data_IF_054123689464
#
_entry.id   IF_054123689464
#
_cell.length_a   1.000
_cell.length_b   1.000
_cell.length_c   1.000
_cell.angle_alpha   90.00
_cell.angle_beta   90.00
_cell.angle_gamma   90.00
#
_symmetry.space_group_name_H-M   'P 1'
#
loop_
_entity.id
_entity.type
_entity.pdbx_description
1 polymer ?
#
# COMPACT_ATOMS: atom_id res chain seq x y z
N UNK A 1 -4.06 20.75 82.25
CA UNK A 1 -2.76 21.33 81.16
C UNK A 1 -1.66 20.25 80.82
N UNK A 2 -2.15 20.57 79.92
CA UNK A 2 -0.74 19.08 78.97
C UNK A 2 -0.54 19.93 77.53
N UNK A 3 0.37 20.70 77.66
CA UNK A 3 0.98 21.76 75.95
C UNK A 3 1.22 20.60 74.68
N UNK A 4 0.59 21.26 73.91
CA UNK A 4 0.32 21.00 72.58
C UNK A 4 2.11 21.34 71.43
N UNK A 5 2.60 19.85 71.35
CA UNK A 5 3.80 19.79 70.54
C UNK A 5 3.24 20.52 69.57
N UNK A 6 4.03 20.82 68.89
CA UNK A 6 3.72 21.36 67.14
C UNK A 6 4.80 20.23 66.41
N UNK A 7 4.43 19.90 65.00
CA UNK A 7 4.86 18.94 64.16
C UNK A 7 6.11 19.82 63.93
N UNK A 8 7.72 18.51 63.39
CA UNK A 8 8.48 18.75 62.58
C UNK A 8 8.44 19.26 61.82
N UNK A 9 9.28 19.95 60.74
CA UNK A 9 9.95 20.36 59.22
C UNK A 9 10.32 19.23 58.79
N UNK A 10 9.25 18.61 57.73
CA UNK A 10 10.25 17.79 57.28
C UNK A 10 10.73 18.93 55.52
N UNK A 11 12.10 18.29 55.64
CA UNK A 11 13.57 19.03 55.09
C UNK A 11 13.07 18.77 53.45
N UNK A 12 12.92 19.82 52.61
CA UNK A 12 12.81 19.76 51.42
C UNK A 12 14.60 18.71 50.35
N UNK A 13 14.43 18.29 49.33
CA UNK A 13 14.83 17.59 48.66
C UNK A 13 16.03 18.06 47.93
N UNK A 14 16.96 18.13 48.25
CA UNK A 14 18.37 18.72 47.66
C UNK A 14 18.49 18.17 45.99
N UNK A 15 18.72 19.55 45.40
CA UNK A 15 18.42 19.48 43.91
C UNK A 15 19.91 18.94 43.17
N UNK A 16 20.06 17.78 42.77
CA UNK A 16 20.92 17.45 42.03
C UNK A 16 21.33 17.78 40.33
N UNK A 17 22.22 18.88 40.16
CA UNK A 17 22.59 19.79 38.73
C UNK A 17 22.90 18.63 37.84
N UNK A 18 21.78 18.28 36.90
CA UNK A 18 22.56 17.51 35.59
C UNK A 18 23.92 18.21 34.71
N UNK A 19 24.48 16.92 34.67
CA UNK A 19 25.83 17.19 33.76
C UNK A 19 25.34 18.54 32.15
N UNK A 20 26.28 19.09 31.92
CA UNK A 20 26.25 19.86 30.87
C UNK A 20 26.34 18.42 29.54
N UNK A 21 25.00 18.92 28.91
CA UNK A 21 24.40 17.99 27.23
C UNK A 21 25.65 18.66 26.18
N UNK A 22 26.63 17.76 25.90
CA UNK A 22 27.20 17.83 24.36
C UNK A 22 26.26 17.48 23.34
N UNK A 23 26.48 18.57 22.54
CA UNK A 23 25.85 19.08 21.40
C UNK A 23 26.65 17.34 20.77
N UNK A 24 25.57 16.64 20.09
CA UNK A 24 26.15 15.31 18.97
C UNK A 24 25.50 16.20 17.83
N UNK A 25 26.30 15.89 17.71
CA UNK A 25 26.62 16.02 15.53
C UNK A 25 25.76 15.36 14.59
N UNK A 26 25.06 15.40 13.85
CA UNK A 26 24.68 14.27 12.93
C UNK A 26 25.72 13.99 12.08
N UNK A 27 25.79 12.19 12.11
CA UNK A 27 26.59 11.43 11.89
C UNK A 27 25.77 11.18 10.45
N UNK A 28 26.44 11.91 9.43
CA UNK A 28 25.87 10.92 8.23
C UNK A 28 26.77 10.04 7.38
N UNK A 29 26.22 9.42 7.13
CA UNK A 29 26.18 7.96 6.11
C UNK A 29 26.78 6.57 6.74
N UNK A 30 26.45 5.42 6.18
CA UNK A 30 26.86 4.02 7.32
C UNK A 30 28.72 3.74 6.37
N UNK A 31 29.40 2.90 7.11
CA UNK A 31 30.48 2.67 6.48
C UNK A 31 30.42 1.62 5.24
N UNK A 32 31.45 1.32 4.50
CA UNK A 32 31.47 0.93 3.52
C UNK A 32 31.90 -0.33 4.01
N UNK A 33 31.43 -2.20 4.06
CA UNK A 33 31.78 -3.00 4.46
C UNK A 33 30.93 -4.07 5.01
N UNK A 34 29.97 -4.26 4.92
CA UNK A 34 29.81 -6.08 5.10
C UNK A 34 29.63 -6.66 3.78
N UNK A 35 30.64 -7.62 3.74
CA UNK A 35 30.86 -8.75 2.46
C UNK A 35 29.50 -9.67 2.34
N UNK A 36 29.02 -9.89 1.36
CA UNK A 36 27.72 -10.64 1.12
C UNK A 36 28.44 -12.16 1.14
N UNK A 37 28.48 -13.08 1.63
CA UNK A 37 27.71 -13.96 1.34
C UNK A 37 26.85 -14.64 0.35
N UNK A 38 27.53 -14.21 -0.37
CA UNK A 38 26.60 -14.97 -1.78
C UNK A 38 27.26 -16.57 -1.87
N UNK A 39 25.93 -17.04 -1.30
CA UNK A 39 26.01 -18.99 -1.54
C UNK A 39 25.41 -19.11 -3.31
N UNK A 40 26.73 -19.10 -4.08
CA UNK A 40 26.52 -19.48 -5.33
C UNK A 40 26.29 -21.31 -5.63
N UNK A 41 25.35 -21.60 -6.32
CA UNK A 41 25.02 -22.86 -6.98
C UNK A 41 25.34 -22.63 -8.55
N UNK A 42 26.34 -23.09 -8.75
CA UNK A 42 27.13 -23.47 -10.17
C UNK A 42 26.47 -25.02 -10.69
N UNK A 43 26.36 -24.20 -11.96
CA UNK A 43 26.07 -25.72 -13.12
C UNK A 43 26.54 -24.80 -14.19
N UNK A 44 28.00 -25.71 -14.92
CA UNK A 44 28.63 -25.28 -15.99
C UNK A 44 27.86 -26.09 -17.26
N UNK A 45 28.18 -24.89 -18.22
CA UNK A 45 28.29 -25.73 -19.94
C UNK A 45 28.82 -24.34 -20.24
N UNK A 46 29.89 -24.83 -20.78
CA UNK A 46 30.95 -24.06 -21.40
C UNK A 46 30.39 -23.32 -23.47
N UNK A 47 30.80 -22.82 -23.93
CA UNK A 47 30.84 -21.95 -25.18
C UNK A 47 31.00 -20.92 -25.49
N UNK A 48 32.41 -21.01 -26.09
CA UNK A 48 32.92 -19.66 -26.52
C UNK A 48 32.84 -19.39 -27.84
N UNK A 49 33.01 -18.01 -28.45
CA UNK A 49 33.49 -17.26 -29.16
C UNK A 49 33.34 -15.70 -29.07
N UNK A 50 34.76 -16.06 -28.93
CA UNK A 50 35.87 -14.07 -29.84
C UNK A 50 35.03 -12.77 -29.83
N UNK A 51 35.63 -12.12 -28.99
CA UNK A 51 36.74 -10.89 -28.94
C UNK A 51 35.89 -9.82 -30.78
N UNK A 52 35.59 -8.55 -30.13
CA UNK A 52 36.20 -7.46 -31.14
C UNK A 52 35.62 -6.64 -30.25
N UNK A 53 36.20 -5.19 -29.83
CA UNK A 53 36.39 -3.48 -29.94
C UNK A 53 37.46 -3.45 -31.39
N UNK A 54 37.19 -2.35 -31.76
CA UNK A 54 37.35 -0.95 -30.71
C UNK A 54 35.94 0.33 -31.98
N UNK A 55 36.06 1.74 -31.81
CA UNK A 55 36.35 2.78 -30.49
C UNK A 55 35.38 3.78 -30.72
N UNK A 56 35.15 4.57 -30.20
CA UNK A 56 35.39 6.28 -29.37
C UNK A 56 34.43 6.76 -30.69
N UNK A 57 33.39 7.46 -30.45
CA UNK A 57 32.65 8.96 -31.14
C UNK A 57 33.01 10.48 -30.19
N UNK A 58 34.38 10.91 -31.20
CA UNK A 58 34.09 12.51 -30.87
C UNK A 58 33.94 13.46 -31.90
N UNK A 59 32.66 14.11 -31.77
CA UNK A 59 33.00 15.49 -32.37
C UNK A 59 31.50 15.94 -31.89
N UNK A 60 31.69 17.57 -31.17
CA UNK A 60 30.69 18.65 -30.60
C UNK A 60 30.42 19.84 -31.89
N UNK A 61 29.88 20.33 -31.98
CA UNK A 61 29.28 21.57 -32.64
C UNK A 61 28.20 21.25 -33.28
N UNK A 62 26.74 22.68 -33.19
CA UNK A 62 26.79 23.64 -33.14
C UNK A 62 25.56 24.38 -33.29
N UNK A 63 24.38 24.83 -32.56
CA UNK A 63 23.50 26.02 -32.95
C UNK A 63 23.65 27.04 -33.40
N UNK A 64 23.38 28.07 -34.33
CA UNK A 64 21.57 28.02 -34.36
C UNK A 64 21.30 28.71 -35.78
N UNK A 65 20.57 29.78 -36.41
CA UNK A 65 19.30 30.27 -35.29
C UNK A 65 17.85 30.54 -36.80
N UNK A 66 17.14 31.27 -36.08
CA UNK A 66 15.63 31.55 -36.28
C UNK A 66 15.28 32.44 -37.41
N UNK A 67 14.08 32.44 -38.32
CA UNK A 67 13.13 33.55 -38.94
C UNK A 67 11.68 32.90 -38.46
N UNK A 68 10.82 33.62 -37.61
CA UNK A 68 10.16 35.17 -38.17
C UNK A 68 9.07 34.71 -39.21
N UNK A 69 7.60 34.85 -38.57
CA UNK A 69 6.55 35.58 -39.64
C UNK A 69 6.29 36.63 -40.58
N UNK A 70 5.14 36.59 -41.39
CA UNK A 70 3.76 37.08 -41.07
C UNK A 70 2.63 36.60 -41.43
N UNK A 71 1.54 37.06 -40.64
CA UNK A 71 -0.14 37.12 -40.82
C UNK A 71 -0.64 37.15 -42.35
N UNK A 72 -1.81 36.78 -42.56
CA UNK A 72 -3.16 37.72 -42.80
C UNK A 72 -4.48 37.26 -43.04
N UNK A 73 -5.56 37.61 -42.62
CA UNK A 73 -6.75 37.39 -42.41
C UNK A 73 -7.49 37.16 -43.78
N UNK A 74 -8.97 36.55 -43.20
CA UNK A 74 -10.41 37.12 -43.49
C UNK A 74 -11.79 35.73 -43.58
N UNK A 75 -12.01 35.92 -42.33
CA UNK A 75 -13.87 36.70 -42.29
C UNK A 75 -14.72 35.75 -42.73
N UNK A 76 -15.97 35.41 -42.37
CA UNK A 76 -17.32 35.77 -42.41
C UNK A 76 -18.14 34.22 -41.72
N UNK A 77 -19.09 34.05 -41.41
CA UNK A 77 -20.26 34.83 -40.79
C UNK A 77 -21.41 34.34 -39.87
N UNK A 78 -21.63 35.05 -38.63
CA UNK A 78 -23.03 34.18 -38.00
C UNK A 78 -24.11 34.36 -38.55
N UNK A 79 -25.29 33.77 -38.00
CA UNK A 79 -26.23 33.95 -36.36
C UNK A 79 -27.12 32.90 -35.70
N UNK A 80 -26.94 32.80 -34.58
CA UNK A 80 -27.81 31.50 -34.07
C UNK A 80 -29.50 32.03 -34.25
N UNK A 81 -30.26 31.93 -33.54
CA UNK A 81 -30.86 32.37 -31.92
C UNK A 81 -30.97 31.31 -30.87
N UNK A 82 -31.23 31.57 -29.86
CA UNK A 82 -32.17 31.88 -28.82
C UNK A 82 -32.88 30.05 -28.26
N UNK A 83 -32.84 31.39 -26.85
CA UNK A 83 -33.71 30.53 -25.78
C UNK A 83 -35.29 30.46 -25.15
N UNK A 84 -36.06 29.99 -25.31
CA UNK A 84 -37.83 30.11 -25.32
C UNK A 84 -38.12 29.46 -24.03
N UNK A 85 -38.67 29.93 -22.68
CA UNK A 85 -39.34 29.51 -22.06
C UNK A 85 -40.83 29.50 -22.50
N UNK A 86 -41.45 27.87 -22.16
CA UNK A 86 -42.28 27.55 -22.28
C UNK A 86 -43.17 26.77 -21.55
N UNK A 87 -43.76 26.62 -20.68
CA UNK A 87 -44.81 25.86 -19.84
C UNK A 87 -45.89 25.27 -21.12
N UNK A 88 -45.82 23.75 -20.97
CA UNK A 88 -47.59 23.49 -21.34
C UNK A 88 -47.58 21.97 -21.19
N UNK A 89 -48.71 21.78 -20.02
CA UNK A 89 -49.50 20.26 -20.46
C UNK A 89 -48.33 18.87 -21.09
N UNK A 90 -48.57 18.05 -19.55
CA UNK A 90 -49.09 16.54 -19.43
C UNK A 90 -49.91 15.74 -20.57
N UNK A 91 -49.70 14.52 -21.09
CA UNK A 91 -50.52 13.90 -22.01
C UNK A 91 -51.11 13.18 -21.01
N UNK A 92 -52.64 12.81 -20.92
CA UNK A 92 -53.48 12.29 -19.66
C UNK A 92 -52.76 10.15 -20.43
N UNK A 93 -52.60 10.11 -19.48
CA UNK A 93 -52.57 8.21 -19.69
C UNK A 93 -53.79 7.79 -20.00
N UNK A 94 -53.46 7.03 -20.96
CA UNK A 94 -54.55 5.93 -20.87
C UNK A 94 -54.18 4.35 -20.16
N UNK A 95 -55.39 4.23 -19.21
CA UNK A 95 -55.52 3.23 -18.39
C UNK A 95 -55.29 1.56 -19.54
N UNK A 96 -54.32 1.23 -20.22
CA UNK A 96 -54.20 0.06 -20.23
C UNK A 96 -54.96 -1.06 -19.17
N UNK A 97 -55.45 -2.36 -19.31
CA UNK A 97 -55.87 -3.20 -18.25
C UNK A 97 -54.79 -4.29 -18.60
N UNK A 98 -54.41 -3.83 -17.32
CA UNK A 98 -53.04 -5.78 -16.97
C UNK A 98 -53.96 -7.04 -17.13
N UNK A 99 -53.63 -7.91 -17.84
CA UNK A 99 -53.63 -9.29 -17.62
C UNK A 99 -52.59 -9.77 -16.48
N UNK A 100 -53.48 -10.89 -15.32
CA UNK A 100 -52.85 -11.38 -14.91
C UNK A 100 -51.27 -12.34 -15.20
N UNK A 101 -50.22 -11.43 -15.15
CA UNK A 101 -48.60 -12.14 -15.71
C UNK A 101 -48.16 -12.89 -14.48
N UNK A 102 -47.36 -14.13 -14.88
CA UNK A 102 -46.68 -14.65 -14.26
C UNK A 102 -45.46 -14.06 -13.28
N UNK A 103 -45.78 -14.99 -12.52
CA UNK A 103 -44.17 -14.94 -11.27
C UNK A 103 -42.89 -14.02 -12.14
N UNK A 104 -42.63 -12.55 -11.78
CA UNK A 104 -41.31 -12.13 -12.14
C UNK A 104 -40.31 -12.99 -11.26
N UNK A 105 -39.07 -13.03 -12.33
CA UNK A 105 -38.03 -13.82 -11.50
C UNK A 105 -37.28 -12.69 -10.75
N UNK A 106 -36.91 -13.43 -9.44
CA UNK A 106 -36.57 -12.83 -8.13
C UNK A 106 -35.41 -12.36 -8.81
N UNK A 107 -35.41 -10.51 -8.36
CA UNK A 107 -34.34 -9.81 -8.24
C UNK A 107 -33.14 -10.84 -8.13
N UNK A 108 -31.34 -10.58 -8.52
CA UNK A 108 -30.49 -11.22 -7.99
C UNK A 108 -30.24 -10.52 -6.33
N UNK A 109 -29.95 -10.67 -5.67
CA UNK A 109 -30.20 -10.03 -4.13
C UNK A 109 -28.57 -9.41 -4.68
N UNK A 110 -28.60 -7.63 -4.21
CA UNK A 110 -27.39 -7.08 -4.16
C UNK A 110 -26.45 -7.67 -3.31
N UNK A 111 -24.83 -7.07 -3.81
CA UNK A 111 -23.77 -7.84 -2.82
C UNK A 111 -24.18 -7.24 -1.28
N UNK A 112 -24.17 -8.22 -0.76
CA UNK A 112 -24.14 -7.67 1.23
C UNK A 112 -23.42 -6.18 0.94
N UNK A 113 -23.89 -5.50 1.76
CA UNK A 113 -23.30 -4.11 2.52
C UNK A 113 -21.87 -4.62 2.74
N UNK A 114 -21.02 -3.82 2.11
CA UNK A 114 -19.33 -4.06 2.12
C UNK A 114 -19.40 -3.96 3.93
N UNK A 115 -18.95 -4.63 4.62
CA UNK A 115 -18.82 -4.67 5.85
C UNK A 115 -17.63 -3.75 6.34
N UNK A 116 -17.62 -3.06 7.66
CA UNK A 116 -16.77 -2.37 8.13
C UNK A 116 -14.96 -2.59 8.23
N UNK A 117 -14.30 -1.95 7.70
CA UNK A 117 -12.85 -2.65 7.43
C UNK A 117 -12.67 -3.31 9.21
N UNK A 118 -12.42 -4.34 8.57
CA UNK A 118 -11.45 -5.35 9.58
C UNK A 118 -9.96 -4.19 10.40
N UNK A 119 -9.89 -4.17 11.88
CA UNK A 119 -8.55 -3.28 12.67
C UNK A 119 -7.88 -4.37 13.18
N UNK A 120 -6.70 -3.70 12.76
CA UNK A 120 -5.74 -4.72 14.13
C UNK A 120 -4.57 -3.40 14.79
N UNK A 121 -4.61 -3.70 16.22
CA UNK A 121 -4.02 -2.58 17.35
C UNK A 121 -2.35 -3.56 17.88
N UNK A 122 -1.54 -3.23 17.02
CA UNK A 122 -0.28 -3.98 17.45
C UNK A 122 1.03 -4.55 16.87
N UNK A 123 2.14 -4.92 17.30
CA UNK A 123 3.71 -5.33 16.03
C UNK A 123 2.76 -5.98 15.27
N UNK A 124 3.24 -5.79 14.09
CA UNK A 124 3.37 -6.50 12.98
C UNK A 124 4.91 -6.43 12.50
N UNK A 125 5.06 -6.82 11.12
CA UNK A 125 6.67 -7.13 10.26
C UNK A 125 6.32 -6.95 8.65
N UNK A 126 7.54 -6.56 8.27
CA UNK A 126 7.19 -7.17 6.43
C UNK A 126 8.28 -7.91 6.44
N UNK A 127 8.42 -8.59 5.43
CA UNK A 127 9.84 -9.09 5.01
C UNK A 127 9.75 -9.80 3.37
N UNK A 128 10.49 -10.02 2.62
CA UNK A 128 10.28 -9.40 1.08
C UNK A 128 9.81 -10.52 0.80
N UNK A 129 9.57 -11.97 1.01
CA UNK A 129 9.15 -13.39 0.25
C UNK A 129 8.37 -13.48 1.40
N UNK A 130 6.85 -13.98 1.12
CA UNK A 130 6.05 -14.38 1.79
C UNK A 130 6.72 -15.42 2.99
N UNK A 131 6.81 -15.90 3.96
CA UNK A 131 7.40 -16.85 4.21
C UNK A 131 6.66 -18.32 4.50
N UNK A 132 7.31 -19.04 4.54
CA UNK A 132 6.54 -20.72 4.59
C UNK A 132 5.68 -20.99 5.57
N UNK A 133 4.42 -21.64 5.35
CA UNK A 133 3.69 -21.85 6.71
C UNK A 133 4.34 -22.01 7.54
N UNK A 134 5.35 -23.23 7.46
CA UNK A 134 5.96 -23.70 8.73
C UNK A 134 6.72 -22.72 9.57
N UNK A 135 7.33 -21.82 8.84
CA UNK A 135 7.59 -20.27 9.50
C UNK A 135 6.97 -19.64 10.19
N UNK A 136 5.88 -19.56 9.48
CA UNK A 136 4.95 -18.37 10.10
C UNK A 136 3.91 -19.22 11.44
N UNK A 137 3.77 -20.44 11.48
CA UNK A 137 3.55 -21.49 12.70
C UNK A 137 4.69 -21.22 13.07
N UNK A 138 5.76 -21.43 13.31
CA UNK A 138 6.81 -21.15 14.54
C UNK A 138 6.69 -19.33 15.20
N UNK A 139 6.82 -18.58 14.14
CA UNK A 139 6.71 -17.24 14.45
C UNK A 139 5.52 -16.49 15.32
N UNK A 140 4.38 -17.47 15.32
CA UNK A 140 3.49 -17.29 16.24
C UNK A 140 3.80 -16.90 17.90
N UNK A 141 4.96 -17.33 18.50
CA UNK A 141 5.51 -17.34 19.42
C UNK A 141 6.47 -15.96 19.76
N UNK A 142 6.30 -14.94 18.47
CA UNK A 142 7.12 -13.88 18.27
C UNK A 142 5.95 -12.65 18.44
N UNK A 143 5.91 -11.23 19.06
CA UNK A 143 5.40 -10.47 19.54
C UNK A 143 4.34 -9.88 18.26
N UNK A 144 4.45 -10.10 17.34
CA UNK A 144 4.03 -10.04 15.92
C UNK A 144 2.87 -10.66 15.85
N UNK A 145 1.66 -10.04 15.23
CA UNK A 145 0.57 -10.18 15.20
C UNK A 145 0.06 -9.85 13.65
N UNK A 146 0.43 -9.60 12.86
CA UNK A 146 0.22 -8.91 11.32
C UNK A 146 1.55 -9.08 10.92
N UNK A 147 1.64 -9.36 9.16
CA UNK A 147 2.60 -9.70 8.50
C UNK A 147 2.27 -8.71 7.04
N UNK A 148 3.17 -7.75 6.38
CA UNK A 148 3.16 -7.41 5.14
C UNK A 148 3.51 -8.52 4.04
N UNK A 149 2.86 -8.63 2.93
CA UNK A 149 2.49 -9.65 1.76
C UNK A 149 3.29 -8.44 0.61
N UNK A 150 4.00 -8.81 -0.50
CA UNK A 150 4.41 -7.88 -1.29
C UNK A 150 3.57 -9.00 -2.36
N UNK A 151 2.24 -8.34 -2.74
CA UNK A 151 1.34 -9.65 -3.17
C UNK A 151 1.25 -9.09 -4.79
N UNK A 152 1.77 -7.57 -5.37
CA UNK A 152 1.55 -7.40 -6.69
C UNK A 152 2.89 -6.05 -6.96
N UNK A 153 2.57 -5.74 -8.13
CA UNK A 153 3.20 -4.81 -8.76
C UNK A 153 5.09 -4.78 -9.26
N UNK A 154 5.04 -3.90 -9.99
CA UNK A 154 6.14 -4.10 -11.03
C UNK A 154 7.61 -3.99 -10.58
N UNK A 155 7.60 -3.20 -9.06
CA UNK A 155 8.98 -2.37 -8.61
C UNK A 155 8.98 -3.43 -7.33
N UNK A 156 8.49 -4.38 -7.07
CA UNK A 156 8.79 -5.57 -5.99
C UNK A 156 10.06 -6.09 -6.09
N UNK A 157 10.80 -5.62 -4.88
CA UNK A 157 12.18 -6.34 -4.72
C UNK A 157 12.52 -7.41 -5.02
N UNK A 158 11.47 -8.67 -3.95
CA UNK A 158 11.33 -9.96 -4.81
C UNK A 158 10.46 -10.02 -5.28
N UNK A 159 10.42 -10.47 -6.34
CA UNK A 159 9.51 -10.34 -7.90
C UNK A 159 9.03 -11.67 -7.89
N UNK A 160 9.47 -12.64 -7.46
CA UNK A 160 9.01 -14.60 -7.33
C UNK A 160 8.31 -14.16 -5.70
N UNK A 161 6.96 -14.32 -5.41
CA UNK A 161 6.59 -15.21 -4.39
C UNK A 161 5.78 -16.50 -4.05
N UNK A 162 6.78 -17.23 -4.28
CA UNK A 162 6.80 -18.49 -4.06
C UNK A 162 5.67 -19.17 -3.18
N UNK A 163 5.38 -18.26 -1.99
CA UNK A 163 4.74 -19.10 -0.95
C UNK A 163 3.23 -18.28 -1.31
N UNK A 164 3.39 -17.41 -1.45
CA UNK A 164 2.14 -16.50 -1.49
C UNK A 164 1.30 -16.57 -2.74
N UNK A 165 0.27 -17.60 -2.07
CA UNK A 165 -0.72 -18.02 -2.75
C UNK A 165 -2.19 -17.95 -2.34
N UNK A 166 -3.95 -18.10 -2.91
CA UNK A 166 -4.90 -18.60 -1.73
C UNK A 166 -4.65 -19.15 -1.06
N UNK A 167 -4.09 -20.53 -0.58
CA UNK A 167 -4.38 -21.14 0.02
C UNK A 167 -3.18 -20.22 1.36
N UNK A 168 -2.16 -20.20 1.00
CA UNK A 168 -1.26 -19.72 1.82
C UNK A 168 -1.71 -18.27 2.73
N UNK A 169 -2.98 -17.41 1.76
CA UNK A 169 -3.29 -16.30 2.53
C UNK A 169 -4.65 -17.00 3.19
N UNK A 170 -5.19 -17.54 3.17
CA UNK A 170 -6.12 -18.50 3.90
C UNK A 170 -5.47 -19.11 4.95
N UNK A 171 -4.94 -19.82 4.55
CA UNK A 171 -3.92 -20.59 5.92
C UNK A 171 -3.12 -19.45 7.44
N UNK A 172 -2.36 -18.55 6.70
CA UNK A 172 -1.71 -17.70 7.27
C UNK A 172 -2.82 -16.99 8.10
N UNK A 173 -4.15 -16.26 7.69
CA UNK A 173 -5.34 -15.81 8.79
C UNK A 173 -6.08 -16.77 9.28
N UNK A 174 -6.21 -18.37 8.89
CA UNK A 174 -6.65 -19.21 10.03
C UNK A 174 -5.90 -19.23 11.24
N UNK A 175 -4.02 -19.23 10.98
CA UNK A 175 -3.21 -19.42 12.06
C UNK A 175 -3.77 -18.23 13.26
N UNK A 176 -4.38 -16.78 12.78
CA UNK A 176 -4.68 -15.92 13.22
C UNK A 176 -3.79 -14.41 13.16
N UNK A 177 -3.35 -14.56 11.86
CA UNK A 177 -2.16 -13.91 11.30
C UNK A 177 -3.21 -12.50 10.99
N UNK A 178 -2.87 -11.41 10.96
CA UNK A 178 -3.26 -10.40 9.98
C UNK A 178 -2.65 -10.01 8.80
N UNK A 179 -3.19 -9.66 7.62
CA UNK A 179 -2.07 -9.27 6.71
C UNK A 179 -2.50 -7.65 6.03
N UNK A 180 -1.29 -7.06 5.64
CA UNK A 180 -1.23 -5.91 4.51
C UNK A 180 -1.06 -6.14 4.03
N UNK A 181 -1.55 -5.63 2.56
CA UNK A 181 -0.99 -6.56 1.42
C UNK A 181 -0.22 -4.89 0.87
N UNK A 182 1.06 -5.08 0.37
CA UNK A 182 1.63 -4.17 -0.43
C UNK A 182 1.83 -4.34 -2.05
N UNK A 183 1.93 -3.03 -2.73
CA UNK A 183 2.02 -3.19 -3.72
C UNK A 183 2.85 -2.40 -4.29
N UNK A 184 3.91 -3.05 -4.79
CA UNK A 184 5.21 -2.30 -5.25
C UNK A 184 4.75 -1.56 -6.48
N UNK A 185 4.27 -0.67 -7.03
CA UNK A 185 4.40 0.52 -8.12
C UNK A 185 5.56 1.09 -8.18
N UNK A 186 4.71 1.39 -9.87
CA UNK A 186 5.78 2.61 -10.57
C UNK A 186 6.25 3.21 -9.03
N UNK A 187 7.47 3.96 -9.64
CA UNK A 187 7.90 5.06 -8.16
C UNK A 187 8.33 6.31 -8.71
N UNK A 188 8.68 7.07 -7.66
CA UNK A 188 8.72 8.73 -8.04
C UNK A 188 9.79 8.73 -9.13
N UNK A 189 9.86 9.80 -9.82
CA UNK A 189 11.12 9.78 -10.89
C UNK A 189 12.26 9.92 -10.63
N UNK A 190 12.12 10.68 -9.51
CA UNK A 190 13.21 11.19 -8.98
C UNK A 190 13.37 9.72 -7.41
N UNK A 191 13.29 8.69 -7.45
CA UNK A 191 13.58 7.58 -6.41
C UNK A 191 15.02 7.54 -6.27
N UNK A 192 15.29 7.13 -4.81
CA UNK A 192 17.08 7.30 -4.19
C UNK A 192 17.18 6.46 -4.50
N UNK A 193 16.43 4.76 -4.48
CA UNK A 193 16.87 3.60 -5.19
C UNK A 193 17.17 3.36 -6.46
N UNK A 194 18.51 3.10 -6.61
CA UNK A 194 19.13 2.72 -7.99
C UNK A 194 18.20 1.70 -8.82
N UNK A 195 18.03 0.36 -7.96
CA UNK A 195 17.06 -0.33 -8.74
C UNK A 195 16.00 -0.39 -9.12
N UNK A 196 15.05 0.94 -8.58
CA UNK A 196 13.96 1.09 -8.38
C UNK A 196 13.49 2.02 -9.49
N UNK A 197 14.83 2.95 -10.08
CA UNK A 197 14.75 4.03 -11.70
C UNK A 197 14.23 3.61 -12.86
N UNK A 198 14.35 2.07 -12.78
CA UNK A 198 14.16 1.28 -14.05
C UNK A 198 12.32 1.49 -14.26
N UNK A 199 11.53 1.36 -12.79
CA UNK A 199 10.31 1.69 -12.58
C UNK A 199 9.44 2.70 -12.32
N UNK A 200 10.34 4.21 -12.67
CA UNK A 200 9.80 5.74 -12.81
C UNK A 200 8.34 5.58 -13.32
N UNK A 201 8.07 6.47 -12.89
CA UNK A 201 6.18 6.54 -13.46
C UNK A 201 6.64 7.43 -14.58
N UNK A 202 5.72 7.30 -15.52
CA UNK A 202 6.12 7.92 -16.65
C UNK A 202 5.92 9.24 -17.11
N UNK A 203 5.40 9.91 -18.33
CA UNK A 203 4.49 11.20 -18.78
C UNK A 203 3.13 10.87 -18.60
N UNK A 204 2.31 10.24 -18.00
CA UNK A 204 1.00 10.00 -18.05
C UNK A 204 0.69 9.25 -16.56
N UNK A 205 0.90 9.93 -15.59
CA UNK A 205 0.74 9.50 -14.17
C UNK A 205 -0.59 9.14 -13.58
N UNK A 206 -1.31 9.91 -14.37
CA UNK A 206 -3.07 9.74 -13.48
C UNK A 206 -3.29 8.70 -14.34
N UNK A 207 -3.28 8.09 -15.94
CA UNK A 207 -3.39 7.03 -16.65
C UNK A 207 -2.99 6.12 -15.74
N UNK A 208 -1.41 5.83 -15.37
CA UNK A 208 -0.41 4.96 -15.20
C UNK A 208 -1.61 4.23 -13.91
N UNK A 209 -1.27 5.46 -12.78
CA UNK A 209 -2.08 5.45 -11.45
C UNK A 209 -3.62 4.49 -11.56
N UNK A 210 -4.41 4.86 -12.48
CA UNK A 210 -5.36 4.04 -12.51
C UNK A 210 -5.46 3.02 -12.73
N UNK A 211 -4.58 2.30 -14.27
CA UNK A 211 -3.92 1.14 -14.01
C UNK A 211 -3.68 -0.15 -13.18
N UNK A 212 -3.00 0.48 -12.75
CA UNK A 212 -1.84 -0.17 -11.58
C UNK A 212 -2.90 -0.04 -10.19
N UNK A 213 -3.85 0.71 -10.40
CA UNK A 213 -4.76 0.56 -9.37
C UNK A 213 -5.32 -0.98 -9.33
N UNK A 214 -6.17 -0.90 -10.49
CA UNK A 214 -6.90 -1.93 -11.32
C UNK A 214 -6.02 -2.68 -11.18
N UNK A 215 -4.59 -2.80 -11.51
CA UNK A 215 -4.00 -4.50 -11.08
C UNK A 215 -3.63 -4.72 -9.95
N UNK A 216 -3.48 -3.62 -8.68
CA UNK A 216 -3.59 -3.92 -7.39
C UNK A 216 -4.92 -4.72 -7.07
N UNK A 217 -5.88 -4.42 -7.48
CA UNK A 217 -7.57 -4.76 -6.83
C UNK A 217 -7.15 -6.66 -7.43
N UNK A 218 -7.12 -6.20 -8.81
CA UNK A 218 -7.00 -7.73 -9.59
C UNK A 218 -6.56 -8.48 -8.98
N UNK A 219 -4.93 -8.56 -8.84
CA UNK A 219 -4.03 -9.32 -7.50
C UNK A 219 -4.47 -10.10 -6.48
N UNK A 220 -4.87 -8.77 -5.63
CA UNK A 220 -5.87 -8.79 -4.38
C UNK A 220 -6.60 -9.94 -4.05
N UNK A 221 -7.66 -9.65 -5.43
CA UNK A 221 -8.58 -10.68 -5.63
C UNK A 221 -8.50 -11.78 -5.88
N UNK A 222 -7.30 -12.41 -6.58
CA UNK A 222 -7.22 -13.38 -7.01
C UNK A 222 -6.13 -14.82 -5.85
N UNK A 223 -5.89 -13.86 -4.78
CA UNK A 223 -5.22 -13.98 -3.46
C UNK A 223 -6.93 -14.33 -2.47
N UNK A 224 -7.77 -14.00 -3.03
CA UNK A 224 -8.50 -14.40 -1.85
C UNK A 224 -8.90 -12.82 -0.69
N UNK A 225 -8.20 -12.19 -1.25
CA UNK A 225 -8.65 -10.20 -0.50
C UNK A 225 -9.62 -9.66 -0.67
N UNK A 226 -10.47 -9.52 0.22
CA UNK A 226 -12.08 -9.28 -0.49
C UNK A 226 -11.85 -7.80 -0.55
N UNK A 227 -13.14 -6.82 -0.39
CA UNK A 227 -13.37 -5.75 -0.32
C UNK A 227 -13.47 -5.44 0.76
N UNK A 228 -13.53 -3.77 0.98
CA UNK A 228 -13.04 -3.02 2.37
C UNK A 228 -11.54 -3.14 2.78
N UNK A 229 -10.67 -4.06 2.44
CA UNK A 229 -9.69 -4.59 2.59
C UNK A 229 -8.58 -2.95 2.25
N UNK A 230 -7.45 -2.91 2.98
CA UNK A 230 -6.63 -2.06 2.53
C UNK A 230 -5.73 -2.57 1.56
N UNK A 231 -5.11 -1.93 0.70
CA UNK A 231 -4.43 -2.23 -0.13
C UNK A 231 -3.07 -0.93 -0.19
N UNK A 232 -1.88 -1.53 0.64
CA UNK A 232 -1.16 -0.32 0.40
C UNK A 232 0.16 0.03 -0.54
N UNK A 233 0.07 1.18 -0.82
CA UNK A 233 0.67 1.75 -2.24
C UNK A 233 2.32 1.95 -1.74
N UNK A 234 3.30 1.10 -2.08
CA UNK A 234 4.85 1.54 -1.99
C UNK A 234 5.35 2.19 -2.87
N UNK A 235 5.73 3.88 -2.32
CA UNK A 235 6.48 4.55 -2.88
C UNK A 235 7.75 4.43 -2.04
N UNK A 236 8.79 4.39 -2.64
CA UNK A 236 10.65 4.24 -2.22
C UNK A 236 10.68 5.87 -1.45
N UNK A 237 11.18 6.36 -0.86
CA UNK A 237 11.98 7.46 -0.64
C UNK A 237 12.74 8.13 -1.97
N UNK A 238 12.35 9.46 -1.95
CA UNK A 238 13.02 9.89 -3.35
C UNK A 238 13.27 11.30 -3.43
N UNK A 239 13.92 12.04 -4.16
CA UNK A 239 14.69 13.14 -3.87
C UNK A 239 13.58 14.26 -3.26
N UNK A 240 14.04 14.69 -2.09
CA UNK A 240 13.26 15.62 -1.17
C UNK A 240 13.45 16.99 -1.97
N UNK A 241 12.62 18.13 -2.18
CA UNK A 241 12.51 19.43 -2.64
C UNK A 241 12.36 19.41 -4.10
N UNK A 242 12.33 18.26 -5.02
CA UNK A 242 11.70 18.31 -6.48
C UNK A 242 10.87 18.64 -6.60
N UNK A 243 10.01 19.39 -7.03
CA UNK A 243 8.95 20.02 -7.07
C UNK A 243 7.98 18.93 -8.48
N UNK A 244 8.68 19.10 -9.63
CA UNK A 244 8.45 18.39 -10.29
C UNK A 244 8.05 17.09 -10.55
N UNK A 245 9.18 15.97 -9.48
CA UNK A 245 8.86 14.90 -9.16
C UNK A 245 7.95 14.38 -8.16
N UNK A 246 7.80 15.32 -7.44
CA UNK A 246 6.55 15.19 -5.93
C UNK A 246 5.31 15.45 -6.63
N UNK A 247 4.80 16.28 -7.68
CA UNK A 247 4.11 17.14 -8.54
C UNK A 247 3.53 15.56 -9.44
N UNK A 248 4.67 15.02 -10.23
CA UNK A 248 4.10 13.49 -11.01
C UNK A 248 4.07 12.14 -9.97
N UNK A 249 4.51 12.15 -9.07
CA UNK A 249 4.21 11.17 -8.00
C UNK A 249 2.82 11.37 -6.80
N UNK A 250 2.48 12.92 -6.87
CA UNK A 250 1.12 12.95 -6.16
C UNK A 250 0.17 12.51 -7.33
N UNK A 251 0.10 13.08 -8.84
CA UNK A 251 -0.69 12.33 -9.87
C UNK A 251 -1.25 11.54 -9.88
N UNK A 252 -0.01 10.82 -9.41
CA UNK A 252 0.07 8.88 -9.80
C UNK A 252 -0.84 8.58 -8.59
N UNK A 253 -0.26 8.61 -7.80
CA UNK A 253 -0.68 8.34 -6.04
C UNK A 253 -2.38 8.63 -6.20
N UNK A 254 -2.75 10.05 -5.99
CA UNK A 254 -4.19 10.24 -6.33
C UNK A 254 -4.76 9.26 -7.45
N UNK A 255 -4.50 8.95 -8.34
CA UNK A 255 -5.32 8.06 -9.52
C UNK A 255 -5.12 7.02 -9.22
N UNK A 256 -4.63 6.39 -8.48
CA UNK A 256 -4.23 4.90 -8.06
C UNK A 256 -5.30 5.22 -6.67
N UNK A 257 -5.65 5.82 -6.06
CA UNK A 257 -6.29 6.18 -4.78
C UNK A 257 -7.91 5.92 -5.31
N UNK A 258 -8.05 7.25 -6.46
CA UNK A 258 -9.25 6.70 -6.99
C UNK A 258 -10.03 5.47 -7.56
N UNK A 259 -8.91 4.92 -7.88
CA UNK A 259 -9.87 3.51 -8.82
C UNK A 259 -9.59 2.40 -7.25
N UNK A 260 -8.82 2.34 -6.93
CA UNK A 260 -8.44 1.33 -5.45
C UNK A 260 -10.05 1.56 -4.83
N UNK A 261 -10.45 2.81 -4.22
CA UNK A 261 -11.72 3.12 -3.98
C UNK A 261 -12.67 3.12 -4.70
N UNK A 262 -13.10 3.24 -6.13
CA UNK A 262 -13.72 2.97 -6.55
C UNK A 262 -14.31 1.43 -7.16
N UNK A 263 -13.16 0.40 -6.75
CA UNK A 263 -13.01 -0.56 -7.01
C UNK A 263 -13.35 -1.55 -5.13
N UNK A 264 -13.72 -0.46 -4.69
CA UNK A 264 -14.08 -0.96 -3.14
C UNK A 264 -12.74 -1.72 -2.30
N UNK A 265 -11.95 -1.11 -2.44
CA UNK A 265 -10.76 -1.10 -1.23
C UNK A 265 -10.36 0.10 -0.52
N UNK A 266 -9.91 -0.01 0.11
CA UNK A 266 -9.05 1.62 1.26
C UNK A 266 -7.35 1.33 0.81
N UNK A 267 -7.13 2.74 0.22
CA UNK A 267 -6.26 2.95 -0.68
C UNK A 267 -4.93 3.57 0.90
N UNK A 268 -4.33 2.23 1.22
CA UNK A 268 -2.98 2.91 1.69
C UNK A 268 -1.63 3.42 1.40
N UNK A 269 -0.52 4.02 1.84
CA UNK A 269 0.43 4.54 1.23
C UNK A 269 1.45 4.49 2.08
N UNK A 270 2.52 3.95 1.66
CA UNK A 270 3.79 3.30 1.94
C UNK A 270 4.82 4.04 1.29
N UNK A 271 5.50 4.96 2.34
CA UNK A 271 6.37 5.76 2.21
C UNK A 271 8.24 6.15 3.29
N UNK A 272 8.91 6.66 2.67
CA UNK A 272 9.43 7.54 3.80
C UNK A 272 8.85 8.61 4.67
N UNK A 273 9.19 8.79 5.29
CA UNK A 273 8.68 10.08 6.65
C UNK A 273 9.59 11.06 6.56
N UNK A 274 10.12 11.10 5.22
CA UNK A 274 11.46 12.23 5.44
C UNK A 274 10.88 13.37 3.92
N UNK A 275 10.48 12.41 3.26
CA UNK A 275 10.13 12.37 1.48
C UNK A 275 8.06 12.06 1.14
N UNK A 276 7.82 11.15 0.65
CA UNK A 276 6.46 10.70 0.49
C UNK A 276 5.64 11.10 1.57
N UNK A 277 6.05 10.52 3.31
CA UNK A 277 4.88 10.99 3.87
C UNK A 277 4.61 12.22 4.05
N UNK A 278 5.47 12.95 3.94
CA UNK A 278 5.56 14.48 4.15
C UNK A 278 5.12 15.40 2.87
N UNK A 279 5.15 15.06 2.00
CA UNK A 279 4.50 15.51 1.02
C UNK A 279 3.00 15.03 0.65
N UNK A 280 2.22 13.97 0.98
CA UNK A 280 1.19 13.61 1.68
C UNK A 280 0.49 14.59 2.86
N UNK A 281 1.09 14.59 3.61
CA UNK A 281 0.69 15.72 4.52
C UNK A 281 0.43 17.26 4.19
N UNK A 282 1.58 17.24 3.07
CA UNK A 282 1.52 18.84 2.84
C UNK A 282 0.35 19.22 2.26
N UNK A 283 0.02 17.92 0.84
CA UNK A 283 -1.08 18.29 0.51
C UNK A 283 -2.58 17.74 1.38
N UNK A 284 -2.69 17.20 2.43
CA UNK A 284 -3.98 17.01 2.93
C UNK A 284 -3.73 18.34 3.64
N UNK A 285 -2.66 19.49 4.29
CA UNK A 285 -3.18 20.48 4.88
C UNK A 285 -3.68 21.24 3.67
N UNK A 286 -3.50 21.16 2.64
CA UNK A 286 -3.74 22.37 1.51
C UNK A 286 -5.23 21.59 1.01
N UNK A 287 -5.99 20.97 1.24
CA UNK A 287 -7.00 20.20 1.10
C UNK A 287 -7.42 19.34 -0.17
N UNK A 288 -6.09 19.01 -0.77
CA UNK A 288 -5.81 18.23 -1.62
C UNK A 288 -6.95 17.14 -1.97
N UNK A 289 -7.45 16.46 -2.90
CA UNK A 289 -8.41 15.44 -2.77
C UNK A 289 -8.39 14.22 -3.40
N UNK A 290 -8.75 12.57 -3.19
CA UNK A 290 -7.85 11.78 -3.52
C UNK A 290 -6.93 11.24 -3.00
N UNK A 291 -6.03 11.75 -1.41
CA UNK A 291 -5.02 11.14 -0.74
C UNK A 291 -5.29 10.06 -0.13
N UNK A 292 -4.62 9.16 0.40
CA UNK A 292 -4.79 8.01 0.86
C UNK A 292 -5.37 7.51 1.86
N UNK A 293 -5.95 7.08 2.44
CA UNK A 293 -7.03 7.00 3.68
C UNK A 293 -6.24 6.34 5.00
N UNK A 294 -5.09 5.62 4.77
CA UNK A 294 -4.18 4.52 5.28
C UNK A 294 -2.64 5.50 5.49
N UNK A 295 -1.89 5.63 6.38
CA UNK A 295 -0.49 6.19 6.41
C UNK A 295 0.06 4.90 6.85
N UNK A 296 1.22 4.64 6.04
CA UNK A 296 2.17 3.44 6.53
C UNK A 296 3.42 4.53 6.68
N UNK A 297 4.52 4.90 7.32
CA UNK A 297 5.39 5.74 7.23
C UNK A 297 6.73 5.07 7.70
N UNK A 298 7.66 5.32 6.57
CA UNK A 298 9.15 4.75 7.08
C UNK A 298 9.70 5.34 8.32
N UNK A 299 10.19 5.55 9.84
CA UNK A 299 10.96 6.02 10.33
C UNK A 299 11.96 5.46 11.17
N UNK A 300 13.47 4.81 10.55
CA UNK A 300 14.14 4.06 11.78
C UNK A 300 14.58 5.09 13.08
N UNK A 301 14.13 4.69 13.62
CA UNK A 301 14.48 4.95 15.14
C UNK A 301 14.74 4.33 16.31
N UNK A 302 14.22 2.75 15.69
CA UNK A 302 14.31 1.52 16.57
C UNK A 302 12.46 1.62 17.75
N UNK A 303 12.13 2.70 17.65
CA UNK A 303 11.18 3.14 18.84
C UNK A 303 9.63 3.30 17.95
N UNK A 304 8.70 2.59 17.88
CA UNK A 304 7.55 3.20 17.43
C UNK A 304 7.11 4.53 17.46
N UNK A 305 6.49 5.34 17.17
CA UNK A 305 5.81 6.62 17.31
C UNK A 305 4.86 6.86 16.00
N UNK A 306 3.52 6.11 16.32
CA UNK A 306 2.35 6.21 15.56
C UNK A 306 1.87 7.26 15.70
N UNK A 307 1.77 8.25 17.00
CA UNK A 307 1.02 9.49 17.23
C UNK A 307 2.07 10.70 17.25
N UNK A 308 3.54 10.72 17.30
CA UNK A 308 4.05 11.15 17.58
C UNK A 308 5.37 11.77 16.34
N UNK A 309 5.38 11.27 15.12
CA UNK A 309 5.79 11.40 14.00
C UNK A 309 5.47 12.58 13.30
N UNK A 310 7.05 13.40 13.84
CA UNK A 310 7.27 15.32 13.54
C UNK A 310 6.71 15.88 12.16
N UNK A 311 6.40 14.59 11.40
CA UNK A 311 6.22 15.37 9.96
C UNK A 311 4.96 15.54 10.12
N UNK A 312 3.80 14.12 10.39
CA UNK A 312 2.32 14.46 10.22
C UNK A 312 1.59 15.20 11.64
N UNK A 313 0.35 15.78 11.42
CA UNK A 313 -0.33 16.51 12.40
C UNK A 313 -0.40 15.41 13.24
N UNK A 314 -0.57 15.72 14.94
CA UNK A 314 -1.10 14.37 15.42
C UNK A 314 -2.49 13.91 15.40
N UNK A 315 -3.74 14.37 14.42
CA UNK A 315 -4.93 14.00 14.15
C UNK A 315 -4.53 13.74 12.33
N UNK A 316 -4.06 13.64 11.86
CA UNK A 316 -4.07 13.38 10.42
C UNK A 316 -4.00 11.99 10.27
N UNK A 317 -4.92 10.90 9.67
CA UNK A 317 -5.27 10.19 9.61
C UNK A 317 -5.52 9.24 10.52
N UNK A 318 -6.24 9.96 11.29
CA UNK A 318 -6.77 9.40 12.82
C UNK A 318 -8.25 9.37 12.91
N UNK A 319 -8.95 8.60 13.60
CA UNK A 319 -8.11 7.13 14.28
C UNK A 319 -8.00 5.85 13.82
N UNK A 320 -7.17 5.01 13.92
CA UNK A 320 -7.21 4.05 13.55
C UNK A 320 -6.58 3.20 12.08
N UNK A 321 -5.52 4.73 11.57
CA UNK A 321 -5.57 4.94 9.96
C UNK A 321 -3.86 4.71 9.78
N UNK A 322 -2.96 4.70 10.72
CA UNK A 322 -1.68 4.52 11.04
C UNK A 322 -0.49 3.00 10.84
N UNK A 323 0.56 3.21 10.25
CA UNK A 323 1.27 2.22 10.51
C UNK A 323 2.76 2.88 10.50
N UNK A 324 3.65 2.30 11.72
CA UNK A 324 5.09 2.77 11.75
C UNK A 324 6.27 1.64 11.22
N UNK A 325 6.56 2.09 10.52
CA UNK A 325 8.15 0.99 10.24
C UNK A 325 8.76 1.37 10.79
N UNK A 326 9.56 1.22 12.09
CA UNK A 326 10.01 1.54 13.02
C UNK A 326 11.50 1.21 13.01
N UNK A 327 11.86 0.18 12.28
CA UNK A 327 13.52 -0.36 12.26
C UNK A 327 12.98 -1.07 10.96
N UNK A 328 14.41 -0.84 10.25
CA UNK A 328 14.43 -1.99 9.01
C UNK A 328 15.51 -2.77 9.05
N UNK A 329 15.49 -4.12 7.85
CA UNK A 329 16.57 -5.17 7.89
C UNK A 329 17.13 -5.33 9.28
N UNK A 330 16.29 -5.94 10.41
CA UNK A 330 16.97 -6.55 11.48
C UNK A 330 16.27 -8.11 11.40
N UNK A 331 17.47 -8.69 11.69
CA UNK A 331 17.31 -10.44 12.07
C UNK A 331 16.86 -10.99 13.39
N UNK A 332 15.61 -11.81 13.52
CA UNK A 332 15.43 -12.20 14.46
C UNK A 332 15.21 -13.45 14.26
N UNK A 333 14.78 -14.17 15.57
CA UNK A 333 14.46 -15.50 15.78
C UNK A 333 13.30 -16.04 16.37
N UNK A 334 11.87 -16.16 15.81
CA UNK A 334 11.32 -17.27 16.79
C UNK A 334 11.07 -18.84 16.71
N UNK A 335 10.85 -19.61 17.59
CA UNK A 335 10.25 -20.90 17.48
C UNK A 335 11.52 -21.84 16.80
N UNK A 336 12.81 -21.51 17.20
CA UNK A 336 13.96 -21.84 15.90
C UNK A 336 13.90 -21.39 14.51
N UNK A 337 13.42 -20.37 14.11
CA UNK A 337 13.13 -20.16 12.68
C UNK A 337 13.69 -18.86 12.27
N UNK A 338 14.81 -18.30 11.71
CA UNK A 338 14.86 -16.82 11.30
C UNK A 338 14.44 -16.37 10.13
N UNK A 339 14.60 -14.70 10.32
CA UNK A 339 14.06 -13.93 9.35
C UNK A 339 15.20 -12.95 9.29
N UNK A 340 14.98 -12.25 8.22
CA UNK A 340 14.90 -10.83 7.84
C UNK A 340 14.16 -10.33 8.13
N UNK A 341 13.98 -8.75 8.84
CA UNK A 341 12.10 -8.53 8.83
C UNK A 341 12.26 -6.70 8.74
N UNK A 342 11.53 -6.22 8.83
CA UNK A 342 11.26 -4.74 8.99
C UNK A 342 10.27 -4.99 9.92
N UNK A 343 10.80 -4.26 11.32
CA UNK A 343 9.66 -3.88 12.11
C UNK A 343 8.51 -2.78 12.41
N UNK A 344 7.18 -3.12 12.59
CA UNK A 344 6.51 -2.39 12.39
C UNK A 344 5.65 -2.20 13.84
N UNK A 345 4.74 -0.94 13.89
CA UNK A 345 3.57 -1.10 14.67
C UNK A 345 2.40 -0.30 14.14
N UNK A 346 1.37 -0.78 14.26
CA UNK A 346 0.11 -0.55 13.57
C UNK A 346 -1.20 -0.50 14.89
N UNK A 347 -2.08 0.63 14.34
CA UNK A 347 -3.02 0.38 14.94
C UNK A 347 -4.02 1.33 12.99
N UNK A 348 -4.57 0.19 12.59
CA UNK A 348 -4.94 0.53 11.07
C UNK A 348 -6.13 -0.68 10.67
N UNK A 349 -6.81 -0.66 9.46
CA UNK A 349 -6.90 -1.59 8.59
C UNK A 349 -6.43 -2.53 8.32
N UNK A 350 -6.53 -4.10 8.40
CA UNK A 350 -5.78 -4.97 7.70
C UNK A 350 -6.62 -5.90 6.87
N UNK A 351 -5.99 -6.49 5.61
CA UNK A 351 -6.94 -7.40 4.95
C UNK A 351 -7.72 -8.18 5.56
N UNK A 352 -9.05 -8.42 4.85
CA UNK A 352 -10.31 -9.41 4.65
C UNK A 352 -10.27 -10.30 4.04
N UNK A 353 -9.86 -11.58 4.60
CA UNK A 353 -9.94 -12.79 4.08
C UNK A 353 -10.89 -13.28 3.69
N UNK A 354 -11.60 -13.63 2.33
CA UNK A 354 -12.69 -14.37 2.37
C UNK A 354 -11.92 -15.83 1.83
N UNK A 355 -12.87 -16.87 2.67
CA UNK A 355 -12.80 -17.98 2.70
C UNK A 355 -12.84 -18.14 1.23
N UNK A 356 -12.08 -19.33 0.21
CA UNK A 356 -12.42 -19.90 -0.81
C UNK A 356 -13.86 -20.45 -1.21
N UNK A 357 -14.75 -20.10 -1.77
CA UNK A 357 -16.16 -20.72 -2.04
C UNK A 357 -15.69 -22.11 -2.05
N UNK A 358 -16.00 -22.93 -1.07
CA UNK A 358 -15.94 -24.07 -0.73
C UNK A 358 -16.81 -25.11 -2.31
N UNK A 359 -15.97 -25.50 -3.33
CA UNK A 359 -16.86 -26.33 -4.09
C UNK A 359 -17.13 -27.23 -3.43
N UNK A 360 -18.36 -27.12 -2.98
CA UNK A 360 -19.19 -28.45 -2.40
C UNK A 360 -19.70 -29.51 -3.35
N UNK A 361 -18.66 -30.09 -3.82
CA UNK A 361 -19.29 -31.14 -4.79
C UNK A 361 -19.92 -31.94 -3.82
N UNK A 362 -21.39 -31.85 -3.57
CA UNK A 362 -22.21 -33.13 -3.05
C UNK A 362 -22.18 -34.01 -4.28
N UNK A 363 -21.17 -34.74 -3.51
CA UNK A 363 -21.23 -36.65 -3.83
C UNK A 363 -22.86 -37.31 -3.37
N UNK A 364 -23.53 -37.20 -4.58
CA UNK A 364 -24.49 -38.32 -3.98
C UNK A 364 -24.59 -39.65 -3.69
N UNK A 365 -24.60 -39.98 -1.91
CA UNK A 365 -24.72 -41.17 -1.71
C UNK A 365 -25.56 -42.19 -2.06
N UNK A 366 -25.26 -42.82 -3.33
CA UNK A 366 -26.09 -43.95 -3.65
C UNK A 366 -26.70 -44.73 -2.76
N UNK A 367 -27.71 -44.48 -2.82
CA UNK A 367 -28.92 -45.69 -1.62
C UNK A 367 -28.49 -47.12 -2.07
N UNK A 368 -28.14 -47.56 -0.92
CA UNK A 368 -27.74 -49.13 -1.24
C UNK A 368 -29.07 -49.54 -1.42
N UNK A 369 -29.35 -50.73 -2.12
CA UNK A 369 -30.63 -51.45 -2.37
C UNK A 369 -30.58 -52.06 -1.40
N UNK A 370 -31.60 -52.45 -0.49
CA UNK A 370 -32.05 -53.16 0.53
C UNK A 370 -31.89 -54.99 -0.26
N UNK A 371 -31.88 -55.84 0.07
CA UNK A 371 -31.66 -57.47 -0.35
C UNK A 371 -33.02 -57.44 0.57
N UNK A 372 -33.86 -57.73 -1.01
CA UNK A 372 -35.34 -58.73 -0.15
C UNK A 372 -34.93 -60.00 0.03
N UNK A 373 -34.60 -60.26 0.92
CA UNK A 373 -34.65 -62.08 1.22
C UNK A 373 -36.02 -62.43 1.61
N UNK A 374 -36.73 -63.67 0.89
CA UNK A 374 -37.00 -64.85 1.52
C UNK A 374 -37.70 -66.24 0.48
N UNK A 375 -38.29 -67.23 1.13
CA UNK A 375 -37.73 -68.05 0.73
C UNK A 375 -38.69 -68.50 -0.31
#
# INVERSE_FOLDING_TARGET
MSTRTPPASEAAPTHVPAPPSVPVRPRSTPPPGARTVIAAVLVALAGTTLLHTPPAATARAERPPATTTPDTTAVLAAPGPEAGRGSATAPRALAAQAAPGAPAPAAPAAPALAGAPVRFAGKAFDTCEAPSLTVMKAWRGSPYGAVGIYFGGRGRGCPVQKELTPAWVASAHAMGWRLLPLFVGSQAPCVDSLAKRRFAIGSAPATQGTKEGGDAVRAAKALGIGTSSPLYLDIEAYRRGDASCAATTLAFVRAWNREVRRLGYLPGFYSSADTGVRDMETQRRAGTKDLPDVMWFARWRGQPALLTESVLHPDAWTPHARIHQYAGNVTETYGGRTLAIDRNAMDAPVARVTAPARFTTRVPVPLSFVAGGRP
#
